data_IF_086476583725
#
_entry.id   IF_086476583725
#
_cell.length_a   1.000
_cell.length_b   1.000
_cell.length_c   1.000
_cell.angle_alpha   90.00
_cell.angle_beta   90.00
_cell.angle_gamma   90.00
#
_symmetry.space_group_name_H-M   'P 1'
#
loop_
_entity.id
_entity.type
_entity.pdbx_description
1 polymer ?
#
# COMPACT_ATOMS: atom_id res chain seq x y z
N UNK A 1 18.50 -14.54 0.23
CA UNK A 1 18.00 -15.95 -0.38
C UNK A 1 17.02 -15.78 -1.80
N UNK A 2 17.99 -16.31 -2.43
CA UNK A 2 17.62 -15.66 -4.09
C UNK A 2 16.79 -17.50 -4.39
N UNK A 3 15.56 -16.62 -4.75
CA UNK A 3 14.77 -17.98 -4.91
C UNK A 3 14.59 -17.80 -6.73
N UNK A 4 15.53 -18.91 -7.15
CA UNK A 4 15.25 -19.17 -8.22
C UNK A 4 13.84 -19.34 -9.01
N UNK A 5 13.13 -18.92 -10.01
CA UNK A 5 12.05 -18.83 -10.44
C UNK A 5 12.13 -20.37 -11.67
N UNK A 6 11.99 -21.13 -10.95
CA UNK A 6 11.63 -22.93 -12.32
C UNK A 6 9.78 -22.10 -12.09
N UNK A 7 9.31 -22.73 -12.97
CA UNK A 7 8.04 -22.76 -12.93
C UNK A 7 7.90 -23.92 -12.22
N UNK A 8 7.11 -23.74 -11.29
CA UNK A 8 7.25 -25.34 -10.59
C UNK A 8 6.16 -26.34 -11.35
N UNK A 9 5.82 -27.45 -11.70
CA UNK A 9 4.91 -28.35 -11.59
C UNK A 9 3.43 -27.88 -11.29
N UNK A 10 2.31 -27.43 -11.67
CA UNK A 10 1.62 -26.74 -10.96
C UNK A 10 0.52 -27.95 -9.55
N UNK A 11 0.76 -28.95 -10.03
CA UNK A 11 0.35 -30.17 -8.96
C UNK A 11 1.28 -30.18 -7.67
N UNK A 12 2.95 -29.72 -7.78
CA UNK A 12 4.07 -29.54 -6.70
C UNK A 12 3.71 -28.13 -6.30
N UNK A 13 3.17 -27.25 -7.03
CA UNK A 13 3.12 -25.91 -6.18
C UNK A 13 2.15 -25.99 -5.07
N UNK A 14 0.90 -26.67 -5.80
CA UNK A 14 -0.44 -27.10 -4.69
C UNK A 14 0.09 -27.86 -3.50
N UNK A 15 1.28 -28.28 -3.55
CA UNK A 15 1.74 -29.36 -2.33
C UNK A 15 2.76 -28.69 -1.38
N UNK A 16 3.35 -27.82 -1.89
CA UNK A 16 4.42 -27.59 -1.19
C UNK A 16 4.38 -25.68 -0.93
N UNK A 17 3.68 -25.05 -1.61
CA UNK A 17 3.96 -23.72 -1.38
C UNK A 17 3.04 -22.99 -0.42
N UNK A 18 4.27 -22.48 0.47
CA UNK A 18 3.84 -20.93 1.39
C UNK A 18 4.43 -20.10 0.56
N UNK A 19 3.52 -19.63 0.70
CA UNK A 19 2.25 -18.68 0.61
C UNK A 19 1.17 -19.43 -0.03
N UNK A 20 -0.15 -19.34 0.20
CA UNK A 20 -1.28 -19.67 -0.69
C UNK A 20 -1.47 -18.82 -1.16
N UNK A 21 -1.33 -18.27 -2.66
CA UNK A 21 -2.01 -17.43 -3.18
C UNK A 21 -3.18 -17.80 -3.99
N UNK A 22 -4.37 -16.82 -4.37
CA UNK A 22 -5.29 -17.47 -5.07
C UNK A 22 -5.12 -16.15 -6.66
N UNK A 23 -5.81 -16.15 -7.16
CA UNK A 23 -6.28 -15.43 -8.81
C UNK A 23 -7.59 -14.95 -8.48
N UNK A 24 -8.50 -15.92 -8.48
CA UNK A 24 -10.02 -15.25 -7.32
C UNK A 24 -10.33 -15.30 -6.23
N UNK A 25 -11.24 -14.56 -6.39
CA UNK A 25 -12.05 -13.94 -4.72
C UNK A 25 -12.60 -15.31 -4.09
N UNK A 26 -12.80 -16.48 -4.63
CA UNK A 26 -13.94 -17.62 -4.23
C UNK A 26 -13.13 -19.05 -3.43
N UNK A 27 -11.74 -18.99 -4.16
CA UNK A 27 -11.19 -19.94 -3.93
C UNK A 27 -10.16 -20.02 -3.03
N UNK A 28 -9.49 -18.79 -2.37
CA UNK A 28 -9.18 -18.99 -1.12
C UNK A 28 -9.36 -19.85 0.18
N UNK A 29 -10.90 -20.18 0.35
CA UNK A 29 -11.16 -20.22 1.69
C UNK A 29 -10.95 -22.20 1.07
N UNK A 30 -11.26 -22.60 0.29
CA UNK A 30 -11.98 -23.76 0.34
C UNK A 30 -10.45 -24.25 -0.63
N UNK A 31 -9.36 -23.64 -0.75
CA UNK A 31 -7.49 -23.94 -1.11
C UNK A 31 -6.88 -24.20 0.35
N UNK A 32 -7.97 -23.36 1.26
CA UNK A 32 -6.87 -23.08 2.51
C UNK A 32 -7.72 -24.51 3.46
N UNK A 33 -8.97 -24.57 3.58
CA UNK A 33 -9.30 -25.78 3.87
C UNK A 33 -9.37 -27.07 3.06
N UNK A 34 -9.12 -27.12 1.90
CA UNK A 34 -8.25 -28.50 1.92
C UNK A 34 -7.01 -28.71 2.18
N UNK A 35 -5.77 -27.57 2.31
CA UNK A 35 -4.63 -27.60 2.83
C UNK A 35 -4.44 -28.12 4.08
N UNK A 36 -5.20 -27.44 5.12
CA UNK A 36 -5.21 -27.90 6.25
C UNK A 36 -5.99 -29.33 6.68
N UNK A 37 -6.83 -29.61 5.61
CA UNK A 37 -7.42 -31.09 5.64
C UNK A 37 -6.60 -32.32 5.54
N UNK A 38 -5.97 -32.21 4.71
CA UNK A 38 -5.12 -32.95 3.93
C UNK A 38 -3.13 -33.37 4.61
N UNK A 39 -3.21 -31.65 4.41
CA UNK A 39 -1.25 -31.17 5.26
C UNK A 39 -1.49 -30.50 6.39
N UNK A 40 -1.89 -31.03 7.36
CA UNK A 40 -2.34 -30.81 8.43
C UNK A 40 -0.79 -29.86 9.20
N UNK A 41 0.34 -30.69 8.90
CA UNK A 41 1.43 -31.16 9.85
C UNK A 41 2.02 -29.19 9.08
N UNK A 42 2.01 -28.98 7.62
CA UNK A 42 2.42 -27.98 7.17
C UNK A 42 1.69 -26.96 7.24
N UNK A 43 0.20 -26.83 7.54
CA UNK A 43 -0.66 -25.52 7.00
C UNK A 43 -1.41 -25.40 8.85
N UNK A 44 -1.53 -26.34 9.55
CA UNK A 44 -2.15 -26.14 10.76
C UNK A 44 -1.81 -24.55 11.67
N UNK A 45 -0.95 -24.58 11.82
CA UNK A 45 -0.07 -23.24 11.91
C UNK A 45 -0.97 -21.86 11.81
N UNK A 46 -1.43 -21.87 10.31
CA UNK A 46 -2.06 -20.99 9.96
C UNK A 46 -3.99 -20.70 10.96
N UNK A 47 -4.07 -21.92 11.91
CA UNK A 47 -4.94 -21.66 12.70
C UNK A 47 -4.74 -20.50 14.23
N UNK A 48 -4.05 -20.41 14.09
CA UNK A 48 -3.43 -19.70 15.05
C UNK A 48 -3.04 -18.03 14.51
N UNK A 49 -3.40 -18.29 13.50
CA UNK A 49 -3.34 -16.21 13.18
C UNK A 49 -4.55 -15.79 14.14
N UNK A 50 -4.06 -14.24 14.05
CA UNK A 50 -5.37 -13.75 14.62
C UNK A 50 -7.35 -13.57 13.65
N UNK A 51 -7.86 -14.19 14.79
CA UNK A 51 -8.73 -14.04 14.24
C UNK A 51 -10.18 -13.30 14.68
N UNK A 52 -10.13 -12.14 15.29
CA UNK A 52 -10.62 -11.04 15.61
C UNK A 52 -11.33 -11.30 17.12
N UNK A 53 -10.96 -12.40 17.98
CA UNK A 53 -11.09 -12.49 19.14
C UNK A 53 -10.60 -12.37 20.42
N UNK A 54 -9.19 -12.54 19.69
CA UNK A 54 -7.95 -13.21 20.81
C UNK A 54 -6.94 -12.30 21.05
N UNK A 55 -7.23 -10.85 21.76
CA UNK A 55 -6.43 -9.51 22.32
C UNK A 55 -5.49 -10.37 23.57
N UNK A 56 -6.24 -10.95 24.08
CA UNK A 56 -5.14 -12.07 25.05
C UNK A 56 -4.76 -13.64 25.45
N UNK A 57 -4.86 -14.54 24.46
CA UNK A 57 -4.93 -15.66 24.82
C UNK A 57 -3.56 -15.53 24.91
N UNK A 58 -3.04 -16.75 25.91
CA UNK A 58 -1.36 -16.76 25.83
C UNK A 58 -1.28 -17.99 24.66
N UNK A 59 -0.22 -18.51 24.37
CA UNK A 59 0.23 -18.90 22.82
C UNK A 59 -0.24 -20.52 23.23
N UNK A 60 -0.18 -20.89 24.26
CA UNK A 60 -0.67 -22.32 24.42
C UNK A 60 -2.03 -22.56 24.28
N UNK A 61 -2.52 -21.63 24.54
CA UNK A 61 -4.30 -21.71 24.22
C UNK A 61 -4.69 -21.73 23.15
N UNK A 62 -3.64 -21.04 21.87
CA UNK A 62 -4.17 -21.21 20.25
C UNK A 62 -3.62 -22.58 20.14
N UNK A 63 -2.97 -23.46 20.48
CA UNK A 63 -2.72 -25.09 20.58
C UNK A 63 -3.79 -25.80 20.64
N UNK A 64 -4.57 -25.55 21.36
CA UNK A 64 -5.69 -26.41 21.69
C UNK A 64 -6.90 -27.23 21.06
N UNK A 65 -7.06 -25.98 19.55
CA UNK A 65 -8.21 -26.39 19.00
C UNK A 65 -7.73 -26.81 17.46
N UNK A 66 -7.67 -28.34 17.32
CA UNK A 66 -7.52 -29.14 16.07
C UNK A 66 -8.71 -29.17 15.37
N UNK A 67 -9.85 -28.67 15.22
CA UNK A 67 -10.67 -29.22 14.89
C UNK A 67 -10.91 -27.94 13.81
N UNK A 68 -10.70 -28.01 12.31
CA UNK A 68 -11.20 -26.90 11.42
C UNK A 68 -12.79 -26.59 11.24
N UNK A 69 -12.60 -25.10 11.73
CA UNK A 69 -13.95 -24.36 12.10
C UNK A 69 -14.17 -23.76 10.99
N UNK A 70 -14.98 -23.51 9.45
CA UNK A 70 -15.13 -22.69 8.30
C UNK A 70 -14.99 -21.59 9.36
N UNK A 71 -15.76 -21.22 10.14
CA UNK A 71 -16.35 -19.78 10.55
C UNK A 71 -15.25 -19.20 11.38
N UNK A 72 -13.94 -19.55 11.45
CA UNK A 72 -12.87 -19.34 12.44
C UNK A 72 -11.77 -19.23 11.37
N UNK A 73 -11.82 -19.74 10.56
CA UNK A 73 -10.76 -19.84 9.14
C UNK A 73 -10.80 -18.03 8.23
N UNK A 74 -12.75 -18.25 7.91
CA UNK A 74 -13.16 -17.30 7.52
C UNK A 74 -13.00 -15.52 8.23
N UNK A 75 -12.69 -15.47 9.79
CA UNK A 75 -11.85 -14.56 9.90
C UNK A 75 -10.78 -14.54 10.23
N UNK A 76 -10.12 -15.75 10.21
CA UNK A 76 -8.75 -15.75 9.77
C UNK A 76 -8.69 -15.18 8.49
N UNK A 77 -8.87 -15.64 7.28
CA UNK A 77 -8.50 -14.78 6.11
C UNK A 77 -9.16 -13.33 6.22
N UNK A 78 -9.99 -12.82 6.83
CA UNK A 78 -10.34 -11.35 6.83
C UNK A 78 -9.90 -10.78 7.47
N UNK A 79 -8.76 -11.05 8.49
CA UNK A 79 -8.10 -10.41 8.98
C UNK A 79 -6.61 -10.79 8.50
N UNK A 80 -6.13 -11.37 8.19
CA UNK A 80 -4.54 -11.58 7.42
C UNK A 80 -4.27 -12.11 6.09
N UNK A 81 -5.45 -11.86 5.12
CA UNK A 81 -5.12 -12.10 3.93
C UNK A 81 -4.46 -10.55 3.16
N UNK A 82 -3.46 -10.78 2.27
CA UNK A 82 -3.20 -9.61 1.99
C UNK A 82 -3.52 -9.70 0.41
N UNK A 83 -3.55 -8.43 -0.21
CA UNK A 83 -3.46 -8.29 -1.52
C UNK A 83 -2.69 -8.36 -2.79
N UNK A 84 -2.34 -8.85 -3.92
CA UNK A 84 -0.80 -8.56 -3.97
C UNK A 84 -1.71 -8.04 -5.44
N UNK A 85 -1.28 -6.46 -5.54
CA UNK A 85 -1.18 -5.59 -6.57
C UNK A 85 -0.10 -5.84 -7.64
N UNK A 86 -0.11 -5.59 -9.47
CA UNK A 86 0.58 -5.79 -10.18
C UNK A 86 0.09 -4.44 -10.87
N UNK A 87 1.39 -3.33 -10.81
CA UNK A 87 0.62 -1.85 -11.47
C UNK A 87 -0.58 -1.64 -11.25
N UNK A 88 -1.07 -2.05 -9.91
CA UNK A 88 -2.12 -1.46 -9.55
C UNK A 88 -3.60 -2.13 -9.86
N UNK A 89 -3.52 -3.30 -10.75
CA UNK A 89 -3.96 -4.32 -10.63
C UNK A 89 -4.04 -5.26 -9.73
N UNK A 90 -5.30 -5.43 -8.64
CA UNK A 90 -4.97 -6.81 -7.98
C UNK A 90 -5.44 -8.20 -8.56
N UNK A 91 -3.67 -8.52 -9.01
CA UNK A 91 -3.62 -9.85 -9.11
C UNK A 91 -4.51 -11.17 -8.69
N UNK A 92 -3.92 -10.78 -7.00
CA UNK A 92 -3.92 -12.33 -6.51
C UNK A 92 -4.18 -11.77 -5.11
N UNK A 93 -4.67 -12.97 -3.92
CA UNK A 93 -4.66 -12.78 -2.66
C UNK A 93 -4.12 -13.84 -2.14
N UNK A 94 -3.10 -14.03 -1.23
CA UNK A 94 -2.66 -14.78 -0.04
C UNK A 94 -2.53 -14.23 1.27
N UNK A 95 -2.12 -15.91 2.09
CA UNK A 95 -1.82 -15.30 3.38
C UNK A 95 -0.37 -15.54 3.29
N UNK A 96 0.49 -15.18 3.89
CA UNK A 96 1.56 -15.43 4.40
C UNK A 96 2.25 -15.14 5.77
N UNK A 97 2.44 -16.47 6.49
CA UNK A 97 2.11 -16.76 8.02
C UNK A 97 3.15 -15.54 8.58
N UNK A 98 4.76 -15.75 8.28
CA UNK A 98 5.42 -14.42 8.71
C UNK A 98 4.38 -12.38 9.07
N UNK A 99 4.25 -12.36 7.49
CA UNK A 99 3.65 -10.79 7.30
C UNK A 99 2.69 -10.62 8.31
N UNK A 100 1.66 -11.97 8.47
CA UNK A 100 0.69 -11.81 9.60
C UNK A 100 0.61 -11.54 11.24
N UNK A 101 1.90 -11.33 11.50
CA UNK A 101 2.38 -10.74 12.60
C UNK A 101 2.75 -9.63 12.56
N UNK A 102 2.99 -9.01 11.62
CA UNK A 102 3.48 -7.49 11.61
C UNK A 102 2.40 -6.59 11.98
N UNK A 103 2.18 -6.00 13.03
CA UNK A 103 1.27 -4.66 13.37
C UNK A 103 1.18 -3.75 12.47
N UNK A 104 0.19 -2.48 12.52
CA UNK A 104 -0.12 -1.86 11.90
C UNK A 104 0.56 -0.50 12.84
N UNK A 105 0.85 0.51 11.83
CA UNK A 105 0.80 1.90 12.10
C UNK A 105 0.97 3.04 11.19
N UNK A 106 0.37 3.69 11.42
CA UNK A 106 0.40 5.01 9.83
C UNK A 106 1.71 5.85 9.46
N UNK A 107 2.97 5.03 10.56
CA UNK A 107 4.53 5.72 10.33
C UNK A 107 5.22 4.32 10.69
N UNK A 108 4.87 3.35 9.49
CA UNK A 108 5.79 2.11 9.66
C UNK A 108 6.84 2.00 9.32
N UNK A 109 7.92 0.89 10.03
CA UNK A 109 9.15 0.85 9.67
C UNK A 109 10.10 0.04 8.79
N UNK A 110 8.64 -1.09 8.37
CA UNK A 110 8.89 -1.48 7.22
C UNK A 110 7.79 -1.41 6.06
N UNK A 111 7.98 -1.68 4.77
CA UNK A 111 7.35 -1.79 4.29
C UNK A 111 7.22 -3.04 2.92
N UNK A 112 6.01 -3.87 2.42
CA UNK A 112 5.47 -4.55 1.83
C UNK A 112 5.53 -4.59 0.72
N UNK A 113 6.00 -4.96 -0.67
CA UNK A 113 5.41 -5.27 -1.55
C UNK A 113 5.54 -6.39 -2.40
N UNK A 114 4.37 -7.02 -3.12
CA UNK A 114 4.82 -8.61 -3.84
C UNK A 114 4.98 -8.53 -5.16
N UNK A 115 5.17 -9.58 -5.38
CA UNK A 115 6.58 -10.01 -6.69
C UNK A 115 6.20 -11.41 -6.73
N UNK A 116 4.97 -11.67 -7.95
CA UNK A 116 4.34 -13.00 -7.85
C UNK A 116 3.41 -13.51 -6.93
N UNK A 117 3.85 -14.70 -6.53
CA UNK A 117 3.58 -15.00 -4.82
C UNK A 117 4.61 -14.55 -3.78
N UNK A 118 5.65 -13.85 -3.80
CA UNK A 118 6.93 -13.73 -3.37
C UNK A 118 5.90 -11.86 -2.06
N UNK A 119 6.00 -12.48 -1.25
CA UNK A 119 5.99 -10.81 -0.02
C UNK A 119 7.57 -10.67 0.20
N UNK A 120 7.69 -9.40 0.07
CA UNK A 120 9.22 -8.92 0.23
C UNK A 120 8.39 -7.93 1.43
N UNK A 121 9.50 -7.54 2.63
CA UNK A 121 9.39 -6.88 3.50
C UNK A 121 10.73 -6.11 3.69
N UNK A 122 10.93 -5.38 3.57
CA UNK A 122 12.25 -3.76 3.62
C UNK A 122 11.70 -3.19 5.03
N UNK A 123 12.85 -2.95 5.95
CA UNK A 123 13.14 -1.84 6.74
C UNK A 123 12.81 -0.43 5.84
N UNK A 124 12.26 0.82 6.17
CA UNK A 124 12.08 1.36 5.46
C UNK A 124 13.53 2.56 6.40
N UNK A 125 14.30 2.31 7.53
CA UNK A 125 14.77 3.01 8.24
C UNK A 125 15.63 2.29 9.30
N UNK A 126 16.97 2.62 9.88
CA UNK A 126 17.33 1.56 10.75
C UNK A 126 16.09 1.18 12.42
N UNK A 127 16.33 0.01 12.29
CA UNK A 127 15.48 -0.33 13.72
C UNK A 127 16.24 -0.96 14.66
N UNK A 128 16.09 -0.40 15.84
CA UNK A 128 16.60 -0.43 16.70
C UNK A 128 16.33 -1.94 17.23
N UNK A 129 17.73 -2.68 18.07
CA UNK A 129 17.19 -4.42 18.37
C UNK A 129 15.92 -4.25 19.22
N UNK A 130 14.93 -5.07 19.12
CA UNK A 130 13.88 -5.35 20.18
C UNK A 130 13.13 -4.40 20.16
N UNK A 131 12.97 -3.59 18.52
CA UNK A 131 11.82 -2.65 17.98
C UNK A 131 10.35 -3.93 17.60
N UNK A 132 9.38 -2.99 18.32
CA UNK A 132 8.55 -3.91 17.08
C UNK A 132 8.50 -3.21 15.71
N UNK A 133 8.37 -4.26 14.36
CA UNK A 133 8.09 -3.98 13.19
C UNK A 133 6.39 -4.15 12.74
N UNK A 134 6.86 -2.65 12.17
CA UNK A 134 5.31 -2.15 11.66
C UNK A 134 5.16 -2.66 9.98
N UNK A 135 3.44 -2.75 9.69
CA UNK A 135 3.20 -2.41 8.36
C UNK A 135 2.58 -1.53 8.39
N UNK A 136 1.98 -0.47 6.88
CA UNK A 136 0.58 0.23 7.14
C UNK A 136 -0.46 -1.25 6.03
N UNK A 137 -1.18 -0.85 7.20
CA UNK A 137 -2.82 -1.53 6.75
C UNK A 137 -3.48 -0.99 5.73
N UNK A 138 -3.67 0.93 5.45
CA UNK A 138 -4.36 1.45 5.02
C UNK A 138 -3.17 2.39 4.43
N UNK A 139 -4.15 3.23 3.16
CA UNK A 139 -3.55 4.23 3.03
C UNK A 139 -2.97 5.48 3.37
N UNK A 140 -1.91 6.26 3.35
CA UNK A 140 -0.94 7.02 4.63
C UNK A 140 -1.83 8.33 4.48
N UNK A 141 -2.29 8.91 3.33
CA UNK A 141 -2.43 9.91 2.68
C UNK A 141 -4.61 10.00 2.97
N UNK A 142 -4.86 9.31 3.91
CA UNK A 142 -6.41 9.53 4.11
C UNK A 142 -6.22 10.33 5.51
N UNK A 143 -7.21 11.02 5.59
CA UNK A 143 -7.73 11.94 6.47
C UNK A 143 -7.65 11.04 7.85
N UNK A 144 -7.20 11.34 9.08
CA UNK A 144 -7.27 10.48 10.45
C UNK A 144 -8.46 10.08 10.93
N UNK A 145 -9.69 10.77 10.63
CA UNK A 145 -11.09 9.93 10.69
C UNK A 145 -11.36 8.62 9.81
N UNK A 146 -10.77 8.67 9.03
CA UNK A 146 -11.40 8.17 7.90
C UNK A 146 -10.11 6.60 7.55
N UNK A 147 -8.66 7.09 8.24
CA UNK A 147 -7.87 6.01 8.86
C UNK A 147 -8.39 5.13 10.13
N UNK A 148 -9.17 5.96 10.87
CA UNK A 148 -9.57 5.55 12.29
C UNK A 148 -10.80 4.31 11.88
N UNK A 149 -12.04 5.11 10.68
CA UNK A 149 -13.20 4.17 10.60
C UNK A 149 -12.70 3.09 9.61
N UNK A 150 -11.94 3.13 8.85
CA UNK A 150 -10.98 1.86 7.73
C UNK A 150 -9.90 0.87 8.70
N UNK A 151 -9.62 1.18 9.64
CA UNK A 151 -9.11 0.33 10.29
C UNK A 151 -10.12 -0.15 11.64
N UNK A 152 -10.60 0.62 12.32
CA UNK A 152 -12.08 0.22 12.91
C UNK A 152 -13.03 -1.13 12.63
N UNK A 153 -13.25 -0.78 11.07
CA UNK A 153 -14.30 -1.14 10.43
C UNK A 153 -13.62 -2.83 9.78
N UNK A 154 -12.14 -2.61 9.05
CA UNK A 154 -11.57 -3.68 8.69
C UNK A 154 -10.66 -4.80 9.52
N UNK A 155 -10.20 -4.00 10.67
CA UNK A 155 -9.35 -4.62 11.66
C UNK A 155 -9.87 -4.77 13.18
N UNK A 156 -11.05 -4.13 13.31
CA UNK A 156 -11.81 -4.04 14.48
C UNK A 156 -10.44 -3.38 16.15
N UNK A 157 -9.91 -2.06 15.83
CA UNK A 157 -9.48 -1.51 16.08
C UNK A 157 -8.67 0.14 16.11
N UNK A 158 -8.42 0.37 17.15
CA UNK A 158 -8.24 2.03 16.57
C UNK A 158 -6.89 2.42 16.86
N UNK A 159 -6.33 3.03 16.22
CA UNK A 159 -5.13 3.08 15.82
C UNK A 159 -4.38 4.51 16.88
N UNK A 160 -3.58 4.22 17.72
CA UNK A 160 -2.65 5.04 18.79
C UNK A 160 -1.58 5.15 18.31
N UNK A 161 -0.86 5.36 17.29
CA UNK A 161 0.31 5.36 16.68
C UNK A 161 0.65 6.79 16.86
N UNK A 162 2.11 7.35 16.98
CA UNK A 162 2.39 8.17 17.12
C UNK A 162 1.90 9.74 16.33
N UNK A 163 1.78 9.76 14.45
CA UNK A 163 1.22 10.30 13.87
C UNK A 163 -0.74 10.61 14.47
N UNK A 164 -1.22 9.37 14.73
CA UNK A 164 -2.28 9.72 15.18
C UNK A 164 -3.16 10.77 16.72
N UNK A 165 -1.72 9.69 17.71
CA UNK A 165 -1.94 10.62 18.67
C UNK A 165 -1.57 12.01 18.90
N UNK A 166 -0.94 12.44 17.26
CA UNK A 166 -0.43 13.97 17.60
C UNK A 166 -1.56 14.61 16.27
N UNK A 167 -2.18 13.91 15.47
CA UNK A 167 -3.45 14.54 14.72
C UNK A 167 -4.58 14.79 15.35
N UNK A 168 -4.55 13.75 16.37
CA UNK A 168 -5.89 13.88 17.15
C UNK A 168 -5.79 15.18 18.52
N UNK A 169 -4.61 15.29 18.41
CA UNK A 169 -4.83 16.35 19.71
C UNK A 169 -4.05 17.69 19.28
N UNK A 170 -3.61 17.51 17.92
CA UNK A 170 -3.33 19.06 17.32
C UNK A 170 -4.37 19.64 16.55
N UNK A 171 -4.81 18.84 15.76
CA UNK A 171 -5.98 19.19 14.73
C UNK A 171 -7.54 19.04 14.93
N UNK A 172 -7.96 18.90 16.17
CA UNK A 172 -9.13 18.46 16.39
C UNK A 172 -10.31 19.67 16.10
N UNK A 173 -10.23 20.90 15.99
CA UNK A 173 -10.77 21.92 15.69
C UNK A 173 -10.35 22.92 14.71
N UNK A 174 -9.33 22.03 13.44
CA UNK A 174 -8.73 23.20 12.80
C UNK A 174 -9.27 23.02 11.62
N UNK A 175 -10.10 24.20 11.51
CA UNK A 175 -11.08 24.62 10.00
C UNK A 175 -10.00 24.01 8.63
N UNK A 176 -9.19 25.03 8.61
CA UNK A 176 -8.22 24.15 7.33
C UNK A 176 -8.08 23.01 6.80
N UNK A 177 -7.63 21.87 8.31
CA UNK A 177 -7.97 20.19 7.95
C UNK A 177 -9.18 20.02 7.70
N UNK A 178 -10.05 20.32 8.31
CA UNK A 178 -11.84 20.12 7.44
C UNK A 178 -11.80 20.43 6.03
N UNK A 179 -11.16 21.43 5.87
CA UNK A 179 -11.11 22.69 4.51
C UNK A 179 -9.83 21.43 3.26
N UNK A 180 -9.39 20.77 3.74
CA UNK A 180 -8.19 20.11 2.75
C UNK A 180 -8.86 18.42 3.05
N UNK A 181 -9.91 18.20 3.92
CA UNK A 181 -10.27 16.53 3.78
C UNK A 181 -11.43 16.76 3.08
N UNK A 182 -12.41 17.97 2.51
CA UNK A 182 -13.05 17.90 1.95
C UNK A 182 -12.50 18.02 0.43
N UNK A 183 -11.33 18.66 0.47
CA UNK A 183 -10.92 18.53 -1.39
C UNK A 183 -10.02 16.78 -1.61
N UNK A 184 -9.72 16.71 -0.49
CA UNK A 184 -8.85 15.33 -0.75
C UNK A 184 -10.45 14.31 -1.01
N UNK A 185 -11.49 14.32 -0.47
CA UNK A 185 -12.60 13.42 -1.31
C UNK A 185 -13.00 13.99 -2.63
N UNK A 186 -13.29 15.20 -2.68
CA UNK A 186 -13.49 15.61 -4.02
C UNK A 186 -12.21 14.92 -5.39
N UNK A 187 -11.11 15.21 -5.03
CA UNK A 187 -10.16 14.67 -5.43
C UNK A 187 -10.02 13.02 -5.38
N UNK A 188 -9.93 12.47 -4.27
CA UNK A 188 -10.77 10.94 -4.85
C UNK A 188 -11.88 10.54 -5.56
N UNK A 189 -12.54 11.03 -5.38
CA UNK A 189 -13.88 10.79 -5.97
C UNK A 189 -13.84 10.94 -7.33
N UNK A 190 -12.73 12.07 -8.33
CA UNK A 190 -12.22 12.42 -9.40
C UNK A 190 -11.94 11.18 -9.78
N UNK A 191 -10.69 10.75 -8.95
CA UNK A 191 -9.65 9.05 -9.64
C UNK A 191 -10.22 8.37 -9.59
N UNK A 192 -11.42 7.96 -8.98
CA UNK A 192 -11.99 7.12 -8.35
C UNK A 192 -13.11 7.15 -8.70
N UNK A 193 -14.00 7.07 -9.52
CA UNK A 193 -15.30 7.17 -9.86
C UNK A 193 -16.20 6.04 -9.05
N UNK A 194 -15.80 5.12 -9.51
CA UNK A 194 -16.24 3.32 -9.35
C UNK A 194 -16.55 3.30 -7.64
N UNK A 195 -15.45 3.43 -6.96
CA UNK A 195 -15.30 3.53 -5.36
C UNK A 195 -15.94 4.20 -4.75
N UNK A 196 -16.85 5.80 -5.70
CA UNK A 196 -17.49 6.64 -5.23
C UNK A 196 -18.73 5.89 -4.35
N UNK A 197 -19.52 4.87 -5.29
CA UNK A 197 -20.93 4.50 -5.53
C UNK A 197 -21.68 5.06 -6.56
N UNK A 198 -21.11 6.20 -7.41
CA UNK A 198 -21.86 7.13 -7.88
C UNK A 198 -21.58 6.79 -9.40
N UNK A 199 -21.85 5.91 -9.84
CA UNK A 199 -22.00 5.38 -11.15
C UNK A 199 -22.50 7.05 -11.88
N UNK A 200 -23.07 7.55 -11.90
CA UNK A 200 -24.10 8.63 -12.40
C UNK A 200 -23.57 10.06 -12.48
N UNK A 201 -22.31 10.39 -11.53
CA UNK A 201 -22.51 12.02 -11.29
C UNK A 201 -20.51 11.47 -11.69
N UNK A 202 -20.08 12.02 -12.35
CA UNK A 202 -18.64 12.36 -12.98
C UNK A 202 -18.27 13.09 -11.94
N UNK A 203 -17.57 12.90 -11.02
CA UNK A 203 -16.95 14.56 -10.31
C UNK A 203 -16.30 15.32 -11.45
N UNK A 204 -16.70 16.26 -11.48
CA UNK A 204 -15.94 16.98 -13.12
C UNK A 204 -14.90 17.85 -11.59
N UNK A 205 -13.83 17.98 -12.26
CA UNK A 205 -12.84 19.03 -11.17
C UNK A 205 -12.21 19.47 -12.40
N UNK A 206 -12.49 20.94 -12.54
CA UNK A 206 -11.59 22.14 -12.97
C UNK A 206 -9.87 22.62 -12.62
N UNK A 207 -9.36 22.91 -14.23
CA UNK A 207 -8.02 23.18 -13.44
C UNK A 207 -7.72 24.54 -12.80
N UNK A 208 -8.77 25.57 -12.84
CA UNK A 208 -8.87 26.10 -11.54
C UNK A 208 -9.09 25.57 -10.23
N UNK A 209 -9.66 24.41 -10.08
CA UNK A 209 -9.69 23.61 -9.04
C UNK A 209 -8.38 23.26 -8.38
N UNK A 210 -8.14 22.60 -8.95
CA UNK A 210 -6.67 21.94 -8.65
C UNK A 210 -5.50 22.98 -8.59
N UNK A 211 -5.63 24.11 -9.17
CA UNK A 211 -4.78 24.99 -8.78
C UNK A 211 -4.74 25.86 -7.75
N UNK A 212 -6.12 25.71 -7.31
CA UNK A 212 -6.77 26.68 -6.42
C UNK A 212 -6.64 25.57 -4.46
N UNK A 213 -6.38 24.27 -4.87
CA UNK A 213 -6.05 23.31 -3.88
C UNK A 213 -4.74 23.17 -3.51
N UNK A 214 -4.11 23.21 -4.74
CA UNK A 214 -2.47 23.79 -3.92
C UNK A 214 -2.08 25.49 -3.53
N UNK A 215 -2.75 26.14 -4.10
CA UNK A 215 -2.84 27.26 -3.21
C UNK A 215 -3.33 27.61 -1.46
N UNK A 216 -4.09 26.51 -1.91
CA UNK A 216 -4.39 26.75 -0.29
C UNK A 216 -3.99 25.60 0.54
N UNK A 217 -2.77 24.38 0.26
CA UNK A 217 -2.39 23.97 1.09
C UNK A 217 -0.96 24.53 0.99
N UNK A 218 -0.35 25.36 -0.05
CA UNK A 218 1.12 26.20 0.57
C UNK A 218 0.60 26.89 1.37
N UNK A 219 -0.42 27.51 1.18
CA UNK A 219 -0.68 28.88 2.04
C UNK A 219 -0.83 27.94 3.87
N UNK A 220 -1.01 26.92 3.97
CA UNK A 220 -1.33 26.50 4.88
C UNK A 220 -0.26 25.03 5.28
N UNK A 221 0.83 25.31 4.67
CA UNK A 221 1.56 24.36 4.56
C UNK A 221 2.34 23.04 5.86
N UNK A 222 1.99 24.57 6.81
CA UNK A 222 2.74 24.30 8.05
C UNK A 222 1.35 23.67 9.08
N UNK A 223 0.59 23.33 8.81
CA UNK A 223 -0.45 22.28 9.38
C UNK A 223 -0.77 21.19 8.76
N UNK A 224 0.15 20.84 7.92
CA UNK A 224 -0.38 19.52 7.24
C UNK A 224 1.35 18.59 7.12
N UNK A 225 0.93 17.23 7.37
CA UNK A 225 2.09 16.39 7.44
C UNK A 225 3.02 16.24 6.27
N UNK A 226 4.17 15.69 6.29
CA UNK A 226 4.81 15.23 4.78
C UNK A 226 3.87 14.41 3.77
N UNK A 227 3.12 13.29 4.64
CA UNK A 227 2.67 12.64 3.90
C UNK A 227 1.21 13.11 2.90
N UNK A 228 0.20 13.84 4.34
CA UNK A 228 -0.49 14.96 3.26
C UNK A 228 -0.67 15.45 2.25
N UNK A 229 0.72 16.23 2.23
CA UNK A 229 1.09 17.04 1.11
C UNK A 229 2.03 16.08 0.27
N UNK A 230 2.54 15.40 0.24
CA UNK A 230 3.08 14.36 -0.81
C UNK A 230 1.58 13.58 -1.62
N UNK A 231 0.99 13.28 -1.33
CA UNK A 231 -0.31 12.45 -0.91
C UNK A 231 -1.61 13.71 -2.13
N UNK A 232 -1.68 15.25 -1.50
CA UNK A 232 -2.34 15.95 -2.18
C UNK A 232 -1.74 16.43 -3.54
N UNK A 233 -0.40 16.77 -3.69
CA UNK A 233 0.43 16.90 -5.08
C UNK A 233 0.33 15.60 -5.55
N UNK A 234 0.25 14.27 -5.26
CA UNK A 234 0.04 13.00 -6.36
C UNK A 234 -1.54 13.27 -6.92
N UNK A 235 -2.55 13.45 -6.21
CA UNK A 235 -3.82 13.44 -6.94
C UNK A 235 -3.91 14.72 -7.69
N UNK A 236 -3.41 15.37 -7.25
CA UNK A 236 -4.00 16.94 -8.00
C UNK A 236 -2.62 16.71 -9.28
N UNK A 237 -1.54 16.27 -9.72
CA UNK A 237 -1.02 15.62 -10.46
C UNK A 237 -1.29 14.95 -11.23
N UNK A 238 -2.39 13.54 -10.90
CA UNK A 238 -3.19 12.95 -11.76
C UNK A 238 -4.39 14.05 -12.15
N UNK A 239 -5.12 14.89 -11.57
CA UNK A 239 -6.09 15.66 -12.31
C UNK A 239 -5.68 16.47 -12.90
N UNK A 240 -4.90 17.69 -13.09
CA UNK A 240 -4.10 18.41 -13.89
C UNK A 240 -3.72 17.89 -15.03
N UNK A 241 -3.15 16.54 -15.39
CA UNK A 241 -2.83 15.88 -16.38
C UNK A 241 -3.17 16.21 -17.73
N UNK A 242 -4.45 15.75 -17.35
CA UNK A 242 -5.20 16.11 -18.76
C UNK A 242 -5.68 17.89 -19.40
N UNK A 243 -4.78 18.60 -18.79
CA UNK A 243 -5.11 20.17 -19.31
C UNK A 243 -3.61 20.57 -19.15
N UNK A 244 -2.55 20.11 -18.38
CA UNK A 244 -1.58 20.59 -18.45
C UNK A 244 -0.78 19.54 -18.00
N UNK A 245 -0.32 18.24 -18.55
CA UNK A 245 1.03 17.40 -18.50
C UNK A 245 2.74 17.96 -17.85
N UNK A 246 2.66 19.14 -18.17
CA UNK A 246 3.90 19.97 -17.72
C UNK A 246 3.89 20.48 -16.25
N UNK A 247 2.60 20.66 -15.96
CA UNK A 247 2.19 21.00 -14.51
C UNK A 247 2.13 19.57 -13.55
N UNK A 248 1.77 18.39 -14.31
CA UNK A 248 1.63 17.49 -13.92
C UNK A 248 3.15 16.85 -13.47
N UNK A 249 4.02 16.80 -13.90
CA UNK A 249 5.11 16.50 -13.70
C UNK A 249 5.82 17.25 -12.30
N UNK A 250 5.53 18.82 -12.64
CA UNK A 250 6.17 19.62 -11.43
C UNK A 250 5.48 18.95 -9.89
N UNK A 251 4.25 18.77 -10.33
CA UNK A 251 3.31 18.35 -8.91
C UNK A 251 4.24 17.13 -7.88
N UNK A 252 4.69 15.56 -9.14
CA UNK A 252 5.00 15.12 -8.59
C UNK A 252 6.36 14.92 -8.36
N UNK A 253 7.01 16.22 -9.08
CA UNK A 253 8.40 16.50 -8.41
C UNK A 253 8.52 16.93 -7.01
N UNK A 254 7.55 17.88 -6.46
CA UNK A 254 6.52 18.18 -5.56
C UNK A 254 6.47 17.12 -4.40
N UNK A 255 5.71 16.19 -5.03
CA UNK A 255 5.20 15.33 -4.07
C UNK A 255 6.57 14.14 -3.31
N UNK A 256 6.96 14.02 -4.89
CA UNK A 256 8.55 13.50 -4.49
C UNK A 256 9.64 13.97 -3.13
N UNK A 257 9.60 15.53 -3.14
CA UNK A 257 10.18 16.54 -2.25
C UNK A 257 9.76 16.35 -1.03
N UNK A 258 8.45 15.82 -0.47
CA UNK A 258 7.74 15.59 0.84
C UNK A 258 8.01 14.74 1.13
N UNK A 259 8.40 13.23 0.40
CA UNK A 259 8.47 12.17 0.51
C UNK A 259 9.39 11.49 0.40
N UNK A 260 10.39 12.17 -0.20
CA UNK A 260 12.30 11.45 -0.22
C UNK A 260 13.10 11.65 0.87
N UNK A 261 13.43 10.17 1.50
CA UNK A 261 14.16 9.72 3.06
C UNK A 261 13.16 10.11 4.14
N UNK A 262 11.74 9.48 3.55
CA UNK A 262 10.62 9.87 4.69
C UNK A 262 9.65 8.42 4.87
N UNK A 263 9.35 8.21 3.36
CA UNK A 263 8.72 7.08 3.28
C UNK A 263 9.01 6.56 2.16
N UNK A 264 9.09 5.29 2.36
CA UNK A 264 9.40 4.01 1.09
C UNK A 264 8.23 4.33 -0.26
N UNK A 265 7.34 4.06 0.42
CA UNK A 265 6.12 4.17 -0.51
C UNK A 265 5.76 4.99 -1.40
N UNK A 266 5.77 6.23 -0.64
CA UNK A 266 5.41 7.74 -1.51
C UNK A 266 6.72 8.01 -1.78
N UNK A 267 7.48 7.77 -1.66
CA UNK A 267 9.11 8.35 -2.74
C UNK A 267 9.08 7.39 -3.66
N UNK A 268 8.57 6.01 -3.73
CA UNK A 268 8.58 4.75 -4.68
C UNK A 268 7.31 5.43 -6.24
N UNK A 269 6.25 5.61 -5.13
CA UNK A 269 5.05 6.13 -5.85
C UNK A 269 5.24 7.43 -6.75
N UNK A 270 6.00 8.42 -6.19
CA UNK A 270 6.03 9.81 -7.00
C UNK A 270 7.41 9.34 -7.87
N UNK A 271 8.26 8.50 -7.81
CA UNK A 271 9.11 8.20 -8.72
C UNK A 271 8.46 7.34 -10.27
N UNK A 272 7.91 6.80 -9.43
CA UNK A 272 7.16 6.16 -10.68
C UNK A 272 6.23 7.03 -11.41
N UNK A 273 5.52 7.62 -11.09
CA UNK A 273 4.73 9.11 -11.12
C UNK A 273 5.29 10.10 -12.46
N UNK A 274 6.67 10.32 -11.74
CA UNK A 274 7.69 11.19 -12.88
C UNK A 274 7.84 10.08 -13.79
N UNK A 275 8.48 9.32 -14.16
CA UNK A 275 8.57 8.60 -14.84
C UNK A 275 7.54 8.12 -16.61
N UNK A 276 5.90 8.23 -15.53
CA UNK A 276 4.92 7.73 -16.24
C UNK A 276 4.58 9.60 -17.02
N UNK A 277 4.97 10.68 -16.13
CA UNK A 277 4.66 11.82 -16.51
C UNK A 277 5.28 12.06 -17.51
N UNK A 278 6.69 11.90 -17.34
CA UNK A 278 7.90 12.24 -18.48
C UNK A 278 7.48 11.73 -20.16
N UNK A 279 7.00 10.25 -19.73
CA UNK A 279 6.36 10.07 -21.03
C UNK A 279 5.42 10.00 -21.59
N UNK A 280 4.46 10.83 -20.91
CA UNK A 280 3.28 11.44 -21.23
C UNK A 280 3.17 12.56 -21.85
N UNK A 281 4.37 13.84 -21.37
CA UNK A 281 4.47 14.93 -22.14
C UNK A 281 5.69 14.48 -23.35
N UNK A 282 6.09 13.44 -23.48
CA UNK A 282 6.96 12.97 -24.75
C UNK A 282 8.21 13.81 -24.49
N UNK A 283 9.12 14.00 -23.44
CA UNK A 283 10.36 14.53 -22.58
C UNK A 283 11.70 13.06 -22.52
N UNK A 284 12.21 13.51 -23.69
CA UNK A 284 13.27 12.38 -22.59
C UNK A 284 14.27 12.77 -22.14
N UNK A 285 14.89 14.42 -21.72
CA UNK A 285 15.63 14.61 -20.74
C UNK A 285 14.77 14.68 -19.36
N UNK A 286 13.24 14.71 -19.13
CA UNK A 286 12.96 14.41 -18.08
C UNK A 286 12.86 12.94 -17.59
N UNK A 287 12.44 11.73 -18.82
CA UNK A 287 12.35 10.41 -18.88
C UNK A 287 13.72 9.97 -18.07
N UNK A 288 14.80 10.62 -18.66
CA UNK A 288 16.14 10.34 -18.31
C UNK A 288 16.11 10.45 -16.93
N UNK A 289 16.56 12.03 -16.01
CA UNK A 289 16.45 12.33 -14.74
C UNK A 289 15.64 11.19 -14.27
N UNK A 290 14.47 11.02 -14.86
CA UNK A 290 13.44 10.29 -13.51
C UNK A 290 13.83 9.02 -13.78
N UNK A 291 14.20 8.27 -14.51
CA UNK A 291 14.66 6.66 -14.65
C UNK A 291 16.07 6.72 -14.03
N UNK A 292 17.04 7.89 -13.71
CA UNK A 292 18.50 8.30 -12.72
C UNK A 292 17.71 7.69 -11.16
N UNK A 293 16.80 9.09 -11.06
CA UNK A 293 16.41 9.01 -9.62
C UNK A 293 15.97 7.75 -9.00
N UNK A 294 14.78 6.80 -10.15
CA UNK A 294 14.29 5.64 -9.70
C UNK A 294 15.32 4.46 -9.48
N UNK A 295 16.49 4.61 -10.51
CA UNK A 295 17.27 3.93 -10.08
C UNK A 295 18.50 3.74 -9.03
N UNK A 296 18.65 5.07 -8.30
CA UNK A 296 19.41 5.52 -7.11
C UNK A 296 18.40 4.86 -6.10
N UNK A 297 16.99 5.16 -6.21
CA UNK A 297 16.23 4.68 -4.72
C UNK A 297 16.17 2.95 -4.55
N UNK A 298 16.29 2.51 -5.71
CA UNK A 298 16.25 0.96 -6.02
C UNK A 298 17.49 0.22 -5.23
N UNK A 299 18.38 1.25 -5.69
CA UNK A 299 20.26 0.42 -5.67
C UNK A 299 20.10 0.50 -3.77
N UNK A 300 19.43 1.72 -3.57
CA UNK A 300 19.41 2.28 -1.87
C UNK A 300 19.21 1.31 -0.98
N UNK A 301 17.89 0.58 -1.38
CA UNK A 301 17.05 -0.43 -0.84
C UNK A 301 17.54 -2.21 -0.75
N UNK A 302 18.35 -2.10 -2.30
CA UNK A 302 18.79 -3.70 -2.54
C UNK A 302 19.96 -3.27 -3.00
N UNK A 303 21.23 -3.37 -1.91
CA UNK A 303 22.35 -2.97 -2.58
C UNK A 303 23.12 -4.48 -3.27
N UNK A 304 23.76 -5.23 -3.92
CA UNK A 304 24.10 -5.55 -4.91
C UNK A 304 23.22 -6.94 -5.11
N UNK A 305 21.79 -6.11 -5.57
CA UNK A 305 21.21 -7.02 -6.31
C UNK A 305 20.64 -6.37 -7.58
N UNK A 306 21.68 -6.53 -8.10
CA UNK A 306 21.44 -5.64 -9.68
C UNK A 306 20.57 -6.38 -10.54
N UNK A 307 20.20 -7.63 -10.58
CA UNK A 307 19.79 -8.32 -11.53
C UNK A 307 18.06 -8.00 -11.06
N UNK A 308 17.47 -7.78 -9.91
CA UNK A 308 16.48 -7.73 -9.31
C UNK A 308 16.22 -6.47 -9.61
N UNK A 309 16.89 -5.48 -9.03
CA UNK A 309 17.17 -3.75 -9.35
C UNK A 309 16.67 -3.65 -10.83
N UNK A 310 17.27 -3.94 -11.81
CA UNK A 310 16.97 -3.96 -12.91
C UNK A 310 15.28 -4.61 -13.46
N UNK A 311 15.18 -5.47 -13.10
CA UNK A 311 13.65 -5.99 -13.15
C UNK A 311 12.55 -5.05 -12.27
N UNK A 312 12.63 -4.30 -11.65
CA UNK A 312 12.39 -3.44 -10.61
C UNK A 312 11.86 -2.03 -10.82
N UNK A 313 13.31 -1.83 -12.04
CA UNK A 313 13.31 -0.67 -12.94
C UNK A 313 11.96 -0.64 -14.37
N UNK A 314 12.57 -2.18 -14.70
CA UNK A 314 11.44 -2.03 -15.78
C UNK A 314 10.48 -2.19 -15.83
N UNK A 315 9.64 -2.96 -14.35
CA UNK A 315 8.01 -2.72 -14.08
C UNK A 315 7.57 -1.22 -14.11
N UNK A 316 8.83 -0.37 -13.30
CA UNK A 316 8.37 0.85 -13.07
C UNK A 316 8.54 1.58 -13.95
N UNK A 317 8.97 1.25 -15.14
CA UNK A 317 9.11 2.11 -16.63
C UNK A 317 7.47 1.62 -17.42
N UNK A 318 7.37 0.70 -16.83
CA UNK A 318 6.23 -0.01 -17.59
C UNK A 318 4.91 -0.17 -17.19
N UNK A 319 4.79 0.35 -16.25
CA UNK A 319 3.49 0.58 -14.98
C UNK A 319 2.40 1.07 -15.53
N UNK A 320 2.60 2.32 -16.11
CA UNK A 320 1.55 3.07 -16.52
C UNK A 320 1.30 2.49 -17.74
N UNK A 321 2.18 2.12 -19.00
CA UNK A 321 1.63 1.81 -20.54
C UNK A 321 0.66 1.02 -20.73
N UNK A 322 -0.91 0.84 -19.97
CA UNK A 322 -1.84 0.00 -19.70
C UNK A 322 -3.04 1.61 -19.16
N UNK A 323 -2.36 2.60 -18.82
CA UNK A 323 -3.62 3.17 -18.90
C UNK A 323 -3.57 4.57 -20.12
N UNK A 324 -3.37 4.12 -21.24
CA UNK A 324 -2.65 4.30 -22.69
C UNK A 324 -3.92 3.78 -23.48
#
# INVERSE_FOLDING_TARGET
MCIQFDNPDKDEYEKTSFPLVCNEKSDLEDILAYKISNYPEDFSELLYLFNGKNKNLNLEDRYKTKELNLKKLQKILRFNTKQIFFNEIPLSRGIWYYPSFFNHSCIPNCYEFGFGDILIIIAVNDIEKNKELYLNYLMNDLPYEKRQTGLKERYDFICDCELCNYEKNKFKDCPEKKILNEYLVKLYNFIFPEEAGKENEVAHICEKEVKDIIKFLEKNKKLFSCYEKSGIYVKCGFCIKIYDGYLSYDYFEQALKYSENRNFYYEKESLELLVYAAKYIKSDARLEISMKKIKEFYNKYFPNQKKFVDILINTSNNIYDFFN
#
